data_IF_925540633446
#
_entry.id   IF_925540633446
#
_cell.length_a   1.000
_cell.length_b   1.000
_cell.length_c   1.000
_cell.angle_alpha   90.00
_cell.angle_beta   90.00
_cell.angle_gamma   90.00
#
_symmetry.space_group_name_H-M   'P 1'
#
loop_
_entity.id
_entity.type
_entity.pdbx_description
1 polymer ?
#
# COMPACT_ATOMS: atom_id res chain seq x y z
N UNK A 1 -22.44 -15.47 21.28
CA UNK A 1 -22.93 -14.82 22.42
C UNK A 1 -23.00 -13.16 22.18
N UNK A 2 -24.58 -13.13 22.38
CA UNK A 2 -24.18 -11.56 21.61
C UNK A 2 -23.87 -10.69 23.43
N UNK A 3 -22.64 -9.53 22.76
CA UNK A 3 -22.15 -8.58 23.78
C UNK A 3 -20.71 -9.40 24.41
N UNK A 4 -19.84 -9.71 23.44
CA UNK A 4 -19.32 -10.41 23.94
C UNK A 4 -18.13 -10.41 22.56
N UNK A 5 -16.45 -9.65 23.21
CA UNK A 5 -15.67 -8.88 21.74
C UNK A 5 -14.68 -9.76 22.58
N UNK A 6 -14.12 -9.54 21.31
CA UNK A 6 -12.51 -10.27 21.60
C UNK A 6 -11.46 -9.52 20.57
N UNK A 7 -10.30 -9.25 20.89
CA UNK A 7 -9.38 -8.61 20.02
C UNK A 7 -7.89 -9.16 20.72
N UNK A 8 -6.73 -8.46 19.65
CA UNK A 8 -5.17 -8.53 19.93
C UNK A 8 -5.13 -10.49 19.70
N UNK A 9 -4.11 -10.75 20.42
CA UNK A 9 -3.13 -11.90 20.32
C UNK A 9 -3.98 -12.89 20.61
N UNK A 10 -4.62 -12.93 21.65
CA UNK A 10 -5.96 -14.03 22.01
C UNK A 10 -6.68 -14.30 20.70
N UNK A 11 -6.80 -13.36 19.58
CA UNK A 11 -7.79 -14.14 18.69
C UNK A 11 -7.22 -14.25 17.27
N UNK A 12 -6.02 -13.44 17.23
CA UNK A 12 -5.31 -13.08 15.90
C UNK A 12 -3.92 -14.29 15.82
N UNK A 13 -3.48 -14.82 17.14
CA UNK A 13 -2.17 -15.10 17.52
C UNK A 13 -1.32 -14.07 17.48
N UNK A 14 -0.07 -14.33 17.76
CA UNK A 14 1.35 -13.25 17.86
C UNK A 14 1.22 -12.08 16.77
N UNK A 15 1.03 -10.94 16.45
CA UNK A 15 1.02 -10.13 15.08
C UNK A 15 1.70 -8.69 15.98
N UNK A 16 2.19 -7.87 14.54
CA UNK A 16 2.82 -6.54 15.19
C UNK A 16 1.81 -5.27 15.97
N UNK A 17 2.33 -4.81 16.30
CA UNK A 17 1.86 -3.56 17.25
C UNK A 17 0.66 -2.56 16.40
N UNK A 18 0.89 -2.35 14.80
CA UNK A 18 -0.21 -1.27 14.07
C UNK A 18 -1.47 -3.05 14.09
N UNK A 19 -0.89 -4.04 13.79
CA UNK A 19 -2.32 -5.28 13.86
C UNK A 19 -3.00 -5.25 15.08
N UNK A 20 -2.14 -4.90 16.33
CA UNK A 20 -3.11 -4.93 17.81
C UNK A 20 -4.00 -3.86 17.94
N UNK A 21 -3.19 -3.10 17.24
CA UNK A 21 -3.72 -1.33 17.48
C UNK A 21 -5.29 -1.15 16.04
N UNK A 22 -5.07 -1.29 15.36
CA UNK A 22 -6.26 -1.71 14.28
C UNK A 22 -7.86 -2.73 14.73
N UNK A 23 -6.59 -3.92 15.76
CA UNK A 23 -7.44 -4.86 16.20
C UNK A 23 -8.55 -3.95 17.37
N UNK A 24 -7.73 -3.03 17.94
CA UNK A 24 -8.34 -2.71 19.35
C UNK A 24 -9.81 -1.57 18.67
N UNK A 25 -9.23 -0.94 18.12
CA UNK A 25 -9.95 0.01 17.50
C UNK A 25 -10.59 -0.61 16.77
N UNK A 26 -11.04 -1.44 15.93
CA UNK A 26 -12.17 -2.69 15.49
C UNK A 26 -13.27 -3.10 16.56
N UNK A 27 -12.66 -3.31 17.60
CA UNK A 27 -13.12 -3.65 18.75
C UNK A 27 -14.07 -3.04 19.13
N UNK A 28 -13.60 -1.44 19.59
CA UNK A 28 -14.12 -0.14 19.97
C UNK A 28 -15.36 0.19 19.59
N UNK A 29 -15.04 0.07 17.96
CA UNK A 29 -16.21 0.38 17.17
C UNK A 29 -17.20 -0.37 17.49
N UNK A 30 -17.14 -1.62 17.12
CA UNK A 30 -17.92 -2.83 17.49
C UNK A 30 -18.96 -2.75 18.80
N UNK A 31 -18.03 -2.45 19.87
CA UNK A 31 -18.86 -2.27 21.16
C UNK A 31 -19.54 -0.97 21.21
N UNK A 32 -19.55 0.00 20.78
CA UNK A 32 -19.72 1.38 20.26
C UNK A 32 -21.40 1.21 19.79
N UNK A 33 -21.04 0.59 18.81
CA UNK A 33 -22.40 0.27 17.92
C UNK A 33 -23.31 -1.02 18.68
N UNK A 34 -22.72 -1.97 19.31
CA UNK A 34 -23.68 -2.70 19.94
C UNK A 34 -24.52 -2.04 21.62
N UNK A 35 -24.34 -0.89 21.78
CA UNK A 35 -24.62 -0.26 22.93
C UNK A 35 -25.36 0.90 22.55
N UNK A 36 -24.69 1.68 21.26
CA UNK A 36 -26.01 3.07 21.08
C UNK A 36 -26.73 2.06 19.56
N UNK A 37 -26.76 0.83 19.24
CA UNK A 37 -27.41 0.51 17.94
C UNK A 37 -26.63 1.84 17.09
N UNK A 38 -26.20 2.65 16.86
CA UNK A 38 -26.19 3.91 16.25
C UNK A 38 -24.06 3.44 15.56
N UNK A 39 -24.10 3.56 14.18
CA UNK A 39 -22.64 3.70 13.31
C UNK A 39 -22.47 4.89 13.39
N UNK A 40 -21.45 5.74 14.14
CA UNK A 40 -20.72 6.67 13.92
C UNK A 40 -20.32 7.60 13.04
N UNK A 41 -19.57 6.62 12.39
CA UNK A 41 -18.41 6.64 11.65
C UNK A 41 -17.90 5.48 10.44
N UNK A 42 -18.12 6.15 9.40
CA UNK A 42 -18.25 5.57 7.97
C UNK A 42 -16.63 5.88 7.58
N UNK A 43 -15.94 4.35 7.41
CA UNK A 43 -14.96 4.31 5.91
C UNK A 43 -15.01 4.74 4.85
N UNK A 44 -14.55 5.62 3.78
CA UNK A 44 -15.10 5.68 2.80
C UNK A 44 -13.52 5.68 2.38
N UNK A 45 -13.89 4.83 0.64
CA UNK A 45 -12.62 5.09 -0.20
C UNK A 45 -12.52 6.17 -1.09
N UNK A 46 -11.87 7.03 -0.94
CA UNK A 46 -11.56 8.54 -1.84
C UNK A 46 -10.92 7.83 -3.04
N UNK A 47 -10.78 7.71 -4.32
CA UNK A 47 -10.09 7.48 -5.44
C UNK A 47 -10.34 9.24 -6.02
N UNK A 48 -9.11 10.05 -6.08
CA UNK A 48 -8.50 10.77 -7.16
C UNK A 48 -7.79 10.57 -8.44
N UNK A 49 -7.83 11.16 -9.36
CA UNK A 49 -6.82 11.39 -10.67
C UNK A 49 -5.68 12.22 -9.79
N UNK A 50 -4.58 11.33 -10.39
CA UNK A 50 -3.27 12.06 -9.74
C UNK A 50 -2.30 12.20 -10.98
N UNK A 51 -2.02 13.45 -11.10
CA UNK A 51 -0.37 13.37 -11.99
C UNK A 51 0.81 12.14 -11.58
N UNK A 52 1.30 11.91 -13.18
CA UNK A 52 2.29 10.87 -12.83
C UNK A 52 3.59 11.62 -11.26
N UNK A 53 4.07 10.07 -11.04
CA UNK A 53 5.14 10.83 -9.59
C UNK A 53 6.82 11.21 -10.60
N UNK A 54 7.01 11.94 -10.21
CA UNK A 54 8.54 12.35 -10.62
C UNK A 54 9.73 11.76 -9.59
N UNK A 55 8.95 10.07 -9.11
CA UNK A 55 10.04 9.70 -8.04
C UNK A 55 11.45 9.25 -8.43
N UNK A 56 12.33 9.69 -8.17
CA UNK A 56 14.31 9.53 -8.79
C UNK A 56 14.26 8.12 -8.44
N UNK A 57 14.88 7.41 -9.85
CA UNK A 57 14.90 6.13 -9.51
C UNK A 57 16.08 5.71 -8.03
N UNK A 58 17.16 7.11 -8.35
CA UNK A 58 18.20 7.42 -7.67
C UNK A 58 17.78 6.64 -5.88
N UNK A 59 16.62 7.25 -5.58
CA UNK A 59 16.42 6.84 -4.10
C UNK A 59 15.94 5.14 -3.67
N UNK A 60 15.66 4.48 -4.59
CA UNK A 60 15.63 2.83 -4.52
C UNK A 60 16.94 2.67 -4.09
N UNK A 61 17.99 3.12 -4.29
CA UNK A 61 19.19 2.97 -3.69
C UNK A 61 20.23 3.89 -2.54
N UNK A 62 18.94 4.29 -2.03
CA UNK A 62 19.25 4.95 -0.07
C UNK A 62 19.30 4.24 0.55
N UNK A 63 20.32 4.04 1.29
CA UNK A 63 20.66 3.10 2.39
C UNK A 63 19.52 3.13 3.85
N UNK A 64 19.40 2.35 4.40
CA UNK A 64 18.31 2.88 5.44
C UNK A 64 18.98 3.25 6.45
N UNK A 65 18.66 4.48 6.98
CA UNK A 65 19.17 5.38 8.02
C UNK A 65 18.84 4.62 9.38
N UNK A 66 20.05 4.48 10.31
CA UNK A 66 19.59 3.80 11.47
C UNK A 66 19.23 4.84 12.92
N UNK A 67 18.21 4.13 13.30
CA UNK A 67 17.50 4.87 14.17
C UNK A 67 18.98 5.16 15.55
N UNK A 68 18.40 6.26 15.77
CA UNK A 68 19.73 6.68 17.22
C UNK A 68 18.97 6.10 18.72
N UNK A 69 19.88 5.96 19.20
CA UNK A 69 19.83 4.89 20.16
C UNK A 69 20.73 5.47 21.67
N UNK A 70 20.41 5.60 22.86
CA UNK A 70 21.26 5.64 23.74
C UNK A 70 22.21 5.06 23.93
N UNK A 71 22.97 5.67 24.58
CA UNK A 71 24.52 4.91 24.67
C UNK A 71 24.38 3.37 25.61
N UNK A 72 25.32 2.69 25.66
CA UNK A 72 24.56 1.54 26.58
C UNK A 72 24.81 1.34 28.24
N UNK A 73 25.93 2.38 28.54
CA UNK A 73 25.73 2.68 29.79
C UNK A 73 24.90 3.75 30.12
N UNK A 74 23.84 3.95 29.69
CA UNK A 74 22.89 4.77 30.10
C UNK A 74 21.60 3.75 30.03
N UNK A 75 21.75 2.85 29.23
CA UNK A 75 21.06 1.46 29.07
C UNK A 75 20.80 0.90 30.08
N UNK A 76 22.24 0.32 31.10
CA UNK A 76 22.72 -0.22 32.34
C UNK A 76 22.15 0.86 33.20
N UNK A 77 22.12 1.78 33.47
CA UNK A 77 22.03 2.51 34.53
C UNK A 77 20.48 3.17 34.85
N UNK A 78 19.78 2.97 33.74
CA UNK A 78 18.23 3.26 33.79
C UNK A 78 17.67 2.55 32.43
N UNK A 79 17.09 1.34 33.37
CA UNK A 79 16.18 0.09 32.30
C UNK A 79 14.90 0.67 32.19
N UNK A 80 14.27 1.75 32.38
CA UNK A 80 12.89 2.63 31.93
C UNK A 80 13.24 3.63 30.51
N UNK A 81 14.54 3.82 30.51
CA UNK A 81 14.77 5.04 29.27
C UNK A 81 14.61 4.40 28.20
N UNK A 82 14.04 5.05 27.33
CA UNK A 82 13.71 4.94 26.31
C UNK A 82 15.21 4.37 25.03
N UNK A 83 15.01 3.65 24.18
CA UNK A 83 16.21 3.51 24.18
C UNK A 83 16.58 3.75 22.81
N UNK A 84 15.68 3.58 21.68
CA UNK A 84 15.44 4.76 20.49
C UNK A 84 14.68 5.86 20.64
N UNK A 85 15.79 6.62 19.62
CA UNK A 85 15.20 8.06 20.50
C UNK A 85 14.34 8.75 19.25
N UNK A 86 14.41 7.63 18.30
CA UNK A 86 14.02 8.02 16.95
C UNK A 86 14.93 9.02 16.02
N UNK A 87 14.70 9.78 14.58
CA UNK A 87 15.38 10.39 13.85
C UNK A 87 15.27 11.46 14.26
N UNK A 88 16.13 11.83 13.92
CA UNK A 88 16.75 13.86 14.08
C UNK A 88 15.61 14.42 12.56
N UNK A 89 15.64 15.89 12.46
CA UNK A 89 14.83 15.94 11.33
C UNK A 89 15.56 15.86 10.11
N UNK A 90 16.80 15.53 9.54
CA UNK A 90 17.65 15.45 8.82
C UNK A 90 17.61 13.95 8.35
N UNK A 91 17.71 13.22 9.22
CA UNK A 91 17.50 11.50 9.13
C UNK A 91 16.24 11.68 8.73
N UNK A 92 15.05 12.07 9.34
CA UNK A 92 14.02 11.83 9.13
C UNK A 92 13.67 12.27 7.16
N UNK A 93 14.34 13.50 7.04
CA UNK A 93 14.09 13.80 5.87
C UNK A 93 14.48 12.70 4.69
N UNK A 94 15.95 11.92 4.96
CA UNK A 94 16.17 11.18 4.26
C UNK A 94 16.25 9.75 4.03
N UNK A 95 14.97 9.21 5.32
CA UNK A 95 14.47 8.08 5.25
C UNK A 95 13.23 8.55 4.88
N UNK A 96 12.56 9.60 4.71
CA UNK A 96 11.93 9.90 3.70
C UNK A 96 11.46 9.74 2.29
N UNK A 97 12.46 10.16 1.92
CA UNK A 97 13.05 9.39 0.32
C UNK A 97 12.74 8.46 -0.33
N UNK A 98 12.77 7.34 0.87
CA UNK A 98 12.85 5.74 0.41
C UNK A 98 11.47 5.36 0.50
N UNK A 99 10.02 6.11 0.66
CA UNK A 99 9.31 6.27 0.41
C UNK A 99 8.58 5.48 -0.97
N UNK A 100 7.63 4.58 -0.69
CA UNK A 100 7.44 4.15 -2.59
C UNK A 100 5.88 4.80 -3.23
N UNK A 101 5.00 5.61 -2.16
CA UNK A 101 4.20 6.58 -2.40
C UNK A 101 2.89 5.52 -2.91
N UNK A 102 2.54 4.31 -1.47
CA UNK A 102 2.13 3.17 -1.83
C UNK A 102 0.39 4.08 -1.57
N UNK A 103 0.15 4.61 -1.86
CA UNK A 103 -1.29 5.30 -2.24
C UNK A 103 -1.27 5.82 -3.54
N UNK A 104 -0.35 6.03 -4.58
CA UNK A 104 -0.94 5.97 -5.82
C UNK A 104 -0.39 4.66 -6.40
N UNK A 105 -1.74 4.65 -7.37
CA UNK A 105 -1.66 3.31 -8.06
C UNK A 105 -1.79 3.48 -9.34
N UNK A 106 -0.95 2.86 -10.45
CA UNK A 106 -1.01 3.10 -11.69
C UNK A 106 -1.97 1.67 -12.32
N UNK A 107 -2.12 2.17 -13.46
CA UNK A 107 -3.31 1.40 -13.95
C UNK A 107 -3.38 1.63 -15.53
N UNK A 108 -3.68 0.40 -16.43
CA UNK A 108 -3.61 0.66 -17.87
C UNK A 108 -4.96 0.29 -18.32
N UNK A 109 -5.08 1.14 -19.14
CA UNK A 109 -6.59 0.62 -19.47
C UNK A 109 -6.54 -0.14 -21.07
N UNK A 110 -7.18 -1.65 -20.53
CA UNK A 110 -6.72 -2.28 -21.69
C UNK A 110 -7.33 -1.72 -22.93
N UNK A 111 -8.61 -1.14 -22.89
CA UNK A 111 -9.26 -0.61 -24.05
C UNK A 111 -8.11 0.43 -25.47
N UNK A 112 -7.70 0.99 -24.40
CA UNK A 112 -6.69 2.04 -25.09
C UNK A 112 -5.42 1.22 -25.66
N UNK A 113 -5.04 0.51 -24.84
CA UNK A 113 -3.65 -0.49 -24.46
C UNK A 113 -3.61 -0.86 -26.26
N UNK A 114 -2.41 -0.33 -26.63
CA UNK A 114 -2.09 -1.50 -28.20
C UNK A 114 -1.36 -2.12 -28.05
N UNK A 115 -0.76 -2.86 -27.35
CA UNK A 115 0.11 -3.81 -26.32
C UNK A 115 1.66 -4.11 -27.05
N UNK A 116 2.27 -2.09 -27.31
CA UNK A 116 3.01 -2.43 -27.65
C UNK A 116 4.70 -2.60 -26.86
N UNK A 117 4.67 -3.26 -25.80
CA UNK A 117 5.71 -3.67 -24.73
C UNK A 117 6.47 -2.30 -24.47
N UNK A 118 6.09 -1.31 -24.78
CA UNK A 118 7.05 0.12 -24.00
C UNK A 118 7.29 0.13 -22.92
N UNK A 119 5.93 -0.29 -22.22
CA UNK A 119 5.97 0.16 -21.16
C UNK A 119 6.73 -1.02 -20.29
N UNK A 120 6.86 -2.04 -20.48
CA UNK A 120 7.32 -3.11 -19.93
C UNK A 120 9.10 -3.18 -20.09
N UNK A 121 9.44 -2.34 -20.93
CA UNK A 121 10.75 -2.26 -21.74
C UNK A 121 11.43 -1.38 -20.94
N UNK A 122 10.05 -0.03 -20.53
CA UNK A 122 10.79 1.05 -19.67
C UNK A 122 10.69 0.45 -18.20
N UNK A 123 10.16 -0.29 -17.60
CA UNK A 123 10.18 -0.57 -16.27
C UNK A 123 11.26 -1.02 -15.66
N UNK A 124 12.21 -0.46 -14.43
CA UNK A 124 12.97 -0.51 -13.46
C UNK A 124 13.15 -1.69 -13.16
N UNK A 125 11.90 -2.41 -13.04
CA UNK A 125 11.58 -3.19 -12.00
C UNK A 125 10.64 -4.32 -12.77
N UNK A 126 10.25 -5.38 -12.58
CA UNK A 126 9.44 -6.51 -13.18
C UNK A 126 8.12 -6.55 -12.66
N UNK A 127 7.34 -5.40 -13.02
CA UNK A 127 6.42 -4.77 -12.00
C UNK A 127 4.97 -4.91 -13.16
N UNK A 128 5.29 -4.64 -14.45
CA UNK A 128 4.70 -5.08 -15.57
C UNK A 128 4.19 -6.26 -16.42
N UNK A 129 2.98 -6.85 -15.87
CA UNK A 129 2.67 -8.07 -16.27
C UNK A 129 1.93 -8.37 -17.40
N UNK A 130 2.41 -9.30 -18.22
CA UNK A 130 1.69 -10.00 -19.37
C UNK A 130 0.27 -11.41 -18.95
N UNK A 131 -0.24 -10.81 -18.94
CA UNK A 131 -1.31 -11.67 -17.87
C UNK A 131 -2.04 -12.56 -19.24
N UNK A 132 -2.64 -13.71 -19.28
CA UNK A 132 -3.45 -14.54 -19.72
C UNK A 132 -5.42 -14.74 -19.33
N UNK A 133 -5.07 -14.60 -18.22
CA UNK A 133 -6.17 -15.25 -17.82
C UNK A 133 -6.64 -14.75 -16.07
N UNK A 134 -7.40 -14.19 -16.08
CA UNK A 134 -8.39 -13.78 -14.41
C UNK A 134 -8.79 -14.77 -13.85
N UNK A 135 -8.91 -16.12 -13.31
CA UNK A 135 -9.86 -16.62 -13.08
C UNK A 135 -10.80 -15.80 -11.80
N UNK A 136 -11.83 -16.44 -11.87
CA UNK A 136 -13.39 -15.79 -11.22
C UNK A 136 -13.70 -16.94 -10.39
N UNK A 137 -13.44 -17.22 -8.98
CA UNK A 137 -13.82 -18.03 -8.01
C UNK A 137 -15.43 -17.85 -7.81
N UNK A 138 -15.84 -19.10 -7.03
CA UNK A 138 -17.13 -19.26 -7.39
C UNK A 138 -18.26 -18.71 -6.21
N UNK A 139 -17.55 -17.83 -5.76
CA UNK A 139 -18.38 -16.32 -4.58
C UNK A 139 -18.52 -15.03 -5.86
N UNK A 140 -17.39 -15.10 -6.80
CA UNK A 140 -17.48 -13.71 -7.56
C UNK A 140 -16.44 -13.17 -7.90
N UNK A 141 -15.47 -13.47 -6.85
CA UNK A 141 -14.08 -12.43 -6.62
C UNK A 141 -13.04 -12.69 -7.79
N UNK A 142 -12.38 -11.80 -7.79
CA UNK A 142 -10.92 -11.75 -8.74
C UNK A 142 -9.97 -12.83 -7.90
N UNK A 143 -10.03 -14.26 -8.62
CA UNK A 143 -8.17 -14.92 -8.03
C UNK A 143 -7.11 -14.05 -8.42
N UNK A 144 -6.25 -14.76 -8.27
CA UNK A 144 -4.84 -14.18 -8.97
C UNK A 144 -4.73 -14.16 -9.98
N UNK A 145 -3.90 -13.04 -10.95
CA UNK A 145 -3.77 -13.15 -12.75
C UNK A 145 -2.76 -14.42 -12.87
N UNK A 146 -3.51 -15.10 -14.31
CA UNK A 146 -1.99 -16.12 -14.68
C UNK A 146 -0.92 -15.28 -15.79
N UNK A 147 -0.11 -15.22 -15.59
CA UNK A 147 0.86 -14.65 -16.53
C UNK A 147 1.33 -15.54 -17.35
N UNK A 148 1.57 -14.93 -18.68
CA UNK A 148 2.20 -15.25 -19.98
C UNK A 148 3.29 -14.50 -20.50
N UNK A 149 4.33 -15.59 -21.33
CA UNK A 149 5.57 -15.10 -21.92
C UNK A 149 4.98 -14.91 -23.31
N UNK A 150 4.19 -15.17 -23.66
CA UNK A 150 3.89 -15.51 -24.89
C UNK A 150 2.40 -14.70 -25.73
N UNK A 151 3.04 -13.88 -26.38
CA UNK A 151 1.80 -12.40 -27.15
C UNK A 151 0.83 -12.89 -27.44
N UNK A 152 0.35 -14.15 -28.41
CA UNK A 152 -0.52 -14.75 -28.91
C UNK A 152 -1.64 -15.09 -27.78
N UNK A 153 -0.94 -15.02 -26.33
CA UNK A 153 -2.06 -15.85 -25.67
C UNK A 153 -1.98 -14.28 -24.20
N UNK A 154 -1.91 -13.39 -24.38
CA UNK A 154 -2.06 -12.05 -24.10
C UNK A 154 -3.30 -11.86 -23.83
N UNK A 155 -4.37 -11.29 -22.80
CA UNK A 155 -5.63 -11.00 -22.76
C UNK A 155 -5.30 -9.18 -22.09
N UNK A 156 -4.93 -9.16 -21.17
CA UNK A 156 -4.13 -7.78 -21.06
C UNK A 156 -2.93 -7.48 -20.65
N UNK A 157 -1.94 -6.33 -20.53
CA UNK A 157 -0.47 -5.80 -19.70
C UNK A 157 -1.39 -5.07 -18.50
N UNK A 158 -0.55 -5.87 -17.09
CA UNK A 158 -1.02 -4.88 -15.73
C UNK A 158 -0.44 -4.27 -15.47
N UNK A 159 -0.17 -3.47 -14.01
CA UNK A 159 0.92 -3.34 -13.27
C UNK A 159 0.80 -3.74 -12.18
N UNK A 160 2.16 -4.45 -10.96
CA UNK A 160 1.58 -4.69 -10.21
C UNK A 160 2.20 -3.68 -9.38
N UNK A 161 1.36 -3.61 -8.72
CA UNK A 161 1.25 -2.14 -7.95
C UNK A 161 2.04 -2.56 -6.47
N UNK A 162 2.51 -3.68 -6.09
CA UNK A 162 3.31 -4.31 -5.21
C UNK A 162 4.32 -3.95 -5.39
N UNK A 163 5.16 -4.21 -6.60
CA UNK A 163 6.23 -4.45 -6.96
C UNK A 163 6.72 -2.98 -7.77
N UNK A 164 5.78 -2.49 -8.12
CA UNK A 164 5.49 -0.64 -8.46
C UNK A 164 6.28 -0.01 -7.82
N UNK A 165 7.67 0.76 -8.23
CA UNK A 165 8.47 1.47 -7.48
C UNK A 165 7.70 3.34 -7.76
N UNK A 166 6.63 3.41 -8.61
CA UNK A 166 6.01 4.83 -8.61
C UNK A 166 7.24 5.86 -9.72
N UNK A 167 7.82 5.29 -10.69
CA UNK A 167 9.22 5.85 -10.79
C UNK A 167 8.49 6.64 -12.28
N UNK A 168 7.30 6.34 -12.61
CA UNK A 168 6.42 7.23 -14.14
C UNK A 168 7.00 6.90 -15.54
N UNK A 169 7.94 6.37 -15.38
CA UNK A 169 8.90 6.38 -16.58
C UNK A 169 7.88 4.86 -17.60
N UNK A 170 6.72 4.49 -17.07
CA UNK A 170 6.23 3.55 -18.34
C UNK A 170 4.80 4.34 -18.79
N UNK A 171 4.40 5.64 -17.68
CA UNK A 171 3.87 6.67 -17.87
C UNK A 171 4.19 7.06 -19.02
N UNK A 172 5.24 7.85 -19.29
CA UNK A 172 6.12 8.91 -20.01
C UNK A 172 6.22 8.56 -21.20
N UNK A 173 6.16 6.94 -21.60
CA UNK A 173 6.88 6.21 -22.65
C UNK A 173 5.72 5.54 -23.04
N UNK A 174 3.92 5.52 -22.77
CA UNK A 174 3.15 5.26 -23.64
C UNK A 174 2.54 5.86 -24.76
N UNK A 175 2.56 5.33 -25.74
CA UNK A 175 2.50 6.16 -26.71
C UNK A 175 0.96 6.68 -27.07
N UNK A 176 -0.46 5.80 -25.99
CA UNK A 176 -1.46 5.99 -26.35
C UNK A 176 -2.16 6.44 -25.24
N UNK A 177 -1.32 6.99 -24.16
CA UNK A 177 -1.82 7.95 -23.15
C UNK A 177 -2.58 6.81 -22.09
N UNK A 178 -2.33 5.50 -22.27
CA UNK A 178 -3.42 4.83 -21.40
C UNK A 178 -3.11 4.21 -20.09
N UNK A 179 -2.35 4.73 -19.49
CA UNK A 179 -1.89 4.63 -18.46
C UNK A 179 -2.28 5.99 -17.32
N UNK A 180 -3.33 5.62 -16.37
CA UNK A 180 -3.68 6.57 -15.15
C UNK A 180 -2.86 6.42 -13.65
N UNK A 181 -2.87 7.43 -13.28
CA UNK A 181 -2.32 7.44 -11.88
C UNK A 181 -3.59 7.45 -10.77
N UNK A 182 -4.50 6.56 -10.02
CA UNK A 182 -4.88 7.22 -8.99
C UNK A 182 -4.47 7.20 -7.92
N UNK A 183 -4.68 8.13 -7.04
CA UNK A 183 -4.55 8.35 -5.47
C UNK A 183 -5.75 7.32 -4.26
N UNK A 184 -5.64 6.91 -3.73
CA UNK A 184 -6.61 6.01 -2.92
C UNK A 184 -6.44 6.31 -1.62
N UNK A 185 -7.06 7.22 -0.67
CA UNK A 185 -7.82 7.79 0.51
C UNK A 185 -8.32 6.84 1.43
N UNK A 186 -8.15 6.70 2.52
CA UNK A 186 -9.24 6.53 3.49
C UNK A 186 -9.95 7.50 4.58
N UNK A 187 -10.77 7.95 4.45
CA UNK A 187 -11.23 9.09 4.73
C UNK A 187 -12.71 8.50 5.91
N UNK A 188 -12.54 8.71 6.66
CA UNK A 188 -13.75 8.41 7.64
C UNK A 188 -14.38 9.51 7.96
N UNK A 189 -16.18 9.94 7.83
CA UNK A 189 -17.00 10.39 7.84
C UNK A 189 -17.89 10.47 8.77
N UNK A 190 -18.29 11.23 9.31
CA UNK A 190 -19.17 11.04 10.53
C UNK A 190 -20.36 10.98 9.53
N UNK A 191 -21.35 9.90 10.29
CA UNK A 191 -22.89 9.74 9.63
C UNK A 191 -23.91 10.65 9.28
N UNK A 192 -23.73 11.80 10.12
CA UNK A 192 -24.02 12.85 10.30
C UNK A 192 -24.51 14.08 9.01
N UNK A 193 -23.38 13.85 8.47
CA UNK A 193 -22.73 14.57 7.02
C UNK A 193 -23.45 13.99 5.88
#
# INVERSE_FOLDING_TARGET
MKGVFAAGDFVTGSTDVISAIAGGRRTALAVDLFLTDMERKKTVVRLESHATTDRPRAYDFIDRVPMNTIAMDQRLADHTSEVETGFDPDQAREESQRCYLCSLKYEIDPLRCIYCSACIDAAPKDCIKMVETIPVNADGTYGRYVETGQWNQVVSITIDNEACIRCGQCYEVCPMDCISVTKTELIQMDMDE
#
